data_IF_113261774674
#
_entry.id   IF_113261774674
#
_cell.length_a   1.000
_cell.length_b   1.000
_cell.length_c   1.000
_cell.angle_alpha   90.00
_cell.angle_beta   90.00
_cell.angle_gamma   90.00
#
_symmetry.space_group_name_H-M   'P 1'
#
loop_
_entity.id
_entity.type
_entity.pdbx_description
1 polymer ?
#
# COMPACT_ATOMS: atom_id res chain seq x y z
N UNK A 1 -19.32 19.75 -8.44
CA UNK A 1 -18.30 19.06 -8.96
C UNK A 1 -17.84 17.54 -7.69
N UNK A 2 -18.17 16.47 -7.81
CA UNK A 2 -18.08 15.03 -6.86
C UNK A 2 -16.72 15.22 -6.88
N UNK A 3 -16.20 14.34 -5.60
CA UNK A 3 -14.91 13.86 -5.32
C UNK A 3 -14.94 12.67 -6.26
N UNK A 4 -13.98 12.07 -6.96
CA UNK A 4 -13.67 11.05 -8.04
C UNK A 4 -13.70 10.02 -7.48
N UNK A 5 -12.97 9.84 -6.17
CA UNK A 5 -13.96 8.58 -5.59
C UNK A 5 -15.14 8.20 -4.92
N UNK A 6 -15.96 9.14 -4.74
CA UNK A 6 -17.13 9.11 -4.68
C UNK A 6 -18.22 8.90 -6.02
N UNK A 7 -17.81 9.53 -6.83
CA UNK A 7 -18.12 9.04 -8.10
C UNK A 7 -18.23 7.24 -9.11
N UNK A 8 -16.44 7.04 -8.28
CA UNK A 8 -16.05 5.87 -8.15
C UNK A 8 -16.92 4.68 -7.41
N UNK A 9 -16.72 5.03 -6.02
CA UNK A 9 -17.95 4.34 -5.25
C UNK A 9 -19.76 4.25 -6.25
N UNK A 10 -20.33 5.35 -6.16
CA UNK A 10 -21.21 5.48 -6.79
C UNK A 10 -21.41 4.57 -8.45
N UNK A 11 -20.36 4.17 -9.03
CA UNK A 11 -20.57 3.33 -10.24
C UNK A 11 -20.50 2.25 -9.88
N UNK A 12 -19.64 1.95 -8.58
CA UNK A 12 -19.53 0.01 -8.26
C UNK A 12 -21.03 -0.10 -7.50
N UNK A 13 -21.29 0.42 -6.45
CA UNK A 13 -22.18 0.10 -5.91
C UNK A 13 -23.77 0.76 -6.39
N UNK A 14 -23.83 1.66 -6.60
CA UNK A 14 -24.99 2.46 -7.28
C UNK A 14 -25.95 3.38 -6.69
N UNK A 15 -25.80 2.88 -5.27
CA UNK A 15 -27.03 3.91 -4.49
C UNK A 15 -25.74 4.62 -3.28
N UNK A 16 -26.12 5.39 -2.85
CA UNK A 16 -25.20 6.34 -1.41
C UNK A 16 -25.65 5.08 -0.40
N UNK A 17 -26.61 4.32 -0.28
CA UNK A 17 -26.83 3.99 0.79
C UNK A 17 -26.44 2.29 0.80
N UNK A 18 -26.00 1.72 -0.64
CA UNK A 18 -25.46 0.77 -0.84
C UNK A 18 -23.86 0.91 -0.49
N UNK A 19 -23.35 2.05 -0.87
CA UNK A 19 -21.87 2.71 -0.54
C UNK A 19 -21.62 2.61 1.15
N UNK A 20 -22.89 3.10 2.44
CA UNK A 20 -22.98 3.38 3.62
C UNK A 20 -23.22 1.94 4.25
N UNK A 21 -23.86 1.02 3.49
CA UNK A 21 -24.16 -0.20 4.22
C UNK A 21 -22.86 -1.17 4.08
N UNK A 22 -21.73 -1.01 2.82
CA UNK A 22 -20.92 -1.66 2.66
C UNK A 22 -19.68 -1.05 3.66
N UNK A 23 -19.55 0.28 3.51
CA UNK A 23 -18.38 0.50 4.74
C UNK A 23 -18.75 0.77 5.99
N UNK A 24 -20.09 0.35 6.55
CA UNK A 24 -20.84 -0.22 7.82
C UNK A 24 -20.87 0.97 8.50
N UNK A 25 -21.25 2.58 7.52
CA UNK A 25 -21.62 3.99 8.06
C UNK A 25 -23.27 4.05 7.49
N UNK A 26 -23.68 5.31 8.35
CA UNK A 26 -25.41 5.42 8.28
C UNK A 26 -25.54 6.46 7.25
N UNK A 27 -24.35 7.39 6.59
CA UNK A 27 -24.79 7.92 5.40
C UNK A 27 -23.49 7.95 4.53
N UNK A 28 -23.46 7.87 3.28
CA UNK A 28 -22.04 8.17 2.18
C UNK A 28 -22.22 9.91 1.34
N UNK A 29 -24.01 10.52 1.90
CA UNK A 29 -23.66 11.48 0.86
C UNK A 29 -22.90 12.66 1.40
N UNK A 30 -22.04 12.65 2.64
CA UNK A 30 -21.21 13.81 2.72
C UNK A 30 -20.05 13.63 1.77
N UNK A 31 -19.85 12.30 1.15
CA UNK A 31 -18.83 11.91 0.84
C UNK A 31 -18.71 12.62 -0.54
N UNK A 32 -19.55 13.60 -1.67
CA UNK A 32 -19.65 14.17 -2.44
C UNK A 32 -18.59 14.88 -2.34
N UNK A 33 -18.00 15.69 -1.52
CA UNK A 33 -17.14 16.52 -1.41
C UNK A 33 -15.73 16.29 -0.78
N UNK A 34 -15.55 15.02 -0.26
CA UNK A 34 -14.20 14.65 0.39
C UNK A 34 -15.24 13.11 0.91
N UNK A 35 -14.20 11.98 0.16
CA UNK A 35 -14.40 11.01 0.81
C UNK A 35 -12.84 10.89 1.88
N UNK A 36 -13.79 10.06 3.19
CA UNK A 36 -12.63 10.27 4.02
C UNK A 36 -11.50 9.36 4.22
N UNK A 37 -10.39 9.69 4.53
CA UNK A 37 -8.93 8.89 4.33
C UNK A 37 -8.89 7.31 4.42
N UNK A 38 -9.69 7.15 6.04
CA UNK A 38 -9.94 5.80 6.23
C UNK A 38 -10.86 5.09 5.14
N UNK A 39 -11.59 5.59 4.48
CA UNK A 39 -12.27 4.91 3.44
C UNK A 39 -11.88 4.89 2.12
N UNK A 40 -11.11 5.69 1.82
CA UNK A 40 -9.99 5.68 0.75
C UNK A 40 -8.90 4.54 0.53
N UNK A 41 -8.28 4.16 2.17
CA UNK A 41 -7.43 3.31 2.52
C UNK A 41 -8.25 1.78 1.83
N UNK A 42 -9.39 2.10 2.56
CA UNK A 42 -9.98 0.50 2.67
C UNK A 42 -10.27 0.15 1.06
N UNK A 43 -10.44 0.92 0.19
CA UNK A 43 -10.78 1.19 -1.21
C UNK A 43 -9.92 0.77 -2.18
N UNK A 44 -8.75 0.79 -1.70
CA UNK A 44 -7.06 0.73 -2.32
C UNK A 44 -7.09 -0.71 -1.56
N UNK A 45 -7.33 -0.85 -0.99
CA UNK A 45 -7.16 -2.83 -0.39
C UNK A 45 -7.93 -3.57 -1.27
N UNK A 46 -9.34 -2.88 -1.31
CA UNK A 46 -10.12 -3.93 -2.05
C UNK A 46 -10.02 -3.90 -3.52
N UNK A 47 -10.03 -5.30 -4.01
CA UNK A 47 -9.21 -5.41 -5.82
C UNK A 47 -10.85 -5.07 -6.77
N UNK A 48 -11.76 -5.13 -6.17
CA UNK A 48 -12.90 -4.85 -6.82
C UNK A 48 -13.52 -3.44 -6.67
N UNK A 49 -12.93 -2.48 -6.42
CA UNK A 49 -12.68 -1.07 -6.27
C UNK A 49 -11.39 -0.77 -7.27
N UNK A 50 -11.57 -0.05 -8.02
CA UNK A 50 -10.43 0.52 -8.96
C UNK A 50 -9.98 1.69 -8.92
N UNK A 51 -9.35 2.30 -7.48
CA UNK A 51 -9.15 3.00 -6.70
C UNK A 51 -7.19 2.93 -6.06
N UNK A 52 -6.95 3.56 -6.26
CA UNK A 52 -5.52 3.51 -5.90
C UNK A 52 -5.51 5.00 -4.88
N UNK A 53 -5.07 4.71 -4.03
CA UNK A 53 -5.03 5.72 -2.54
C UNK A 53 -3.54 6.74 -3.20
N UNK A 54 -4.20 7.93 -2.54
CA UNK A 54 -3.15 9.13 -3.14
C UNK A 54 -2.91 9.89 -1.63
N UNK A 55 -1.49 9.46 -1.02
CA UNK A 55 -1.38 10.28 0.28
C UNK A 55 -1.37 12.17 0.45
N UNK A 56 -0.92 12.56 -0.80
CA UNK A 56 -0.80 13.99 -1.06
C UNK A 56 -2.62 14.58 -1.26
N UNK A 57 -3.35 14.06 -1.71
CA UNK A 57 -4.74 14.72 -1.35
C UNK A 57 -5.16 14.49 0.28
N UNK A 58 -5.15 13.18 1.08
CA UNK A 58 -4.56 13.65 2.61
C UNK A 58 -3.89 14.19 3.14
N UNK A 59 -3.19 15.60 2.68
CA UNK A 59 -2.62 16.23 3.24
C UNK A 59 -0.92 15.61 4.13
N UNK A 60 -1.07 13.90 3.72
CA UNK A 60 0.22 13.03 4.17
C UNK A 60 1.42 13.37 3.51
N UNK A 61 2.27 14.15 3.98
CA UNK A 61 3.65 13.96 3.40
C UNK A 61 4.11 12.92 3.37
N UNK A 62 4.24 11.74 2.41
CA UNK A 62 5.17 10.87 1.96
C UNK A 62 6.72 10.82 2.04
N UNK A 63 7.08 12.01 2.26
CA UNK A 63 8.63 12.74 1.57
C UNK A 63 9.02 12.73 3.57
N UNK A 64 8.15 12.83 4.51
CA UNK A 64 8.87 12.77 5.78
C UNK A 64 8.63 11.74 6.40
N UNK A 65 8.54 10.24 5.86
CA UNK A 65 8.86 9.37 6.35
C UNK A 65 10.09 8.40 6.01
N UNK A 66 10.94 9.64 5.61
CA UNK A 66 12.39 9.23 4.99
C UNK A 66 12.40 7.61 4.85
N UNK A 67 11.79 7.18 4.22
CA UNK A 67 11.57 5.40 4.03
C UNK A 67 12.38 5.35 2.72
N UNK A 68 13.80 5.16 3.16
CA UNK A 68 14.29 4.60 2.06
C UNK A 68 14.19 3.15 1.87
N UNK A 69 13.15 3.34 0.94
CA UNK A 69 12.71 1.77 -0.19
C UNK A 69 13.60 0.86 -0.86
N UNK A 70 14.73 1.58 -0.57
CA UNK A 70 15.75 0.59 -1.18
C UNK A 70 15.53 -0.67 -0.89
N UNK A 71 15.12 -1.65 -1.22
CA UNK A 71 15.28 -3.11 -0.93
C UNK A 71 16.83 -2.88 -0.91
N UNK A 72 17.31 -3.79 -0.15
CA UNK A 72 18.55 -4.22 0.48
C UNK A 72 19.08 -5.16 -0.84
N UNK A 73 19.88 -3.94 -2.04
CA UNK A 73 20.48 -5.24 -2.92
C UNK A 73 21.04 -5.86 -2.16
N UNK A 74 20.81 -7.23 -2.39
CA UNK A 74 22.10 -8.39 -2.43
C UNK A 74 23.68 -7.85 -2.52
N UNK A 75 23.78 -6.51 -1.69
CA UNK A 75 25.61 -6.33 -1.69
C UNK A 75 26.05 -7.73 -1.73
N UNK A 76 26.45 -8.15 -2.74
CA UNK A 76 27.49 -9.32 -2.96
C UNK A 76 28.51 -9.10 -1.78
N UNK A 77 28.07 -10.20 -1.05
CA UNK A 77 29.46 -9.99 0.22
C UNK A 77 30.70 -10.49 -0.48
N UNK A 78 30.91 -10.15 -0.25
CA UNK A 78 32.96 -10.46 -0.81
C UNK A 78 32.93 -12.38 -0.32
N UNK A 79 32.53 -13.36 -1.15
CA UNK A 79 32.76 -14.64 -0.96
C UNK A 79 33.60 -14.92 0.05
N UNK A 80 32.69 -15.65 1.19
CA UNK A 80 33.47 -16.41 2.14
C UNK A 80 34.46 -17.62 1.48
N UNK A 81 35.88 -16.94 0.77
CA UNK A 81 36.69 -18.17 0.39
C UNK A 81 36.83 -18.64 1.49
N UNK A 82 36.23 -19.76 1.40
CA UNK A 82 36.92 -21.42 1.78
C UNK A 82 38.62 -21.17 1.72
N UNK A 83 39.12 -21.11 2.98
CA UNK A 83 40.56 -21.40 3.29
C UNK A 83 40.33 -23.27 3.42
N UNK A 84 40.36 -23.95 2.45
CA UNK A 84 40.90 -25.61 2.21
C UNK A 84 42.37 -25.45 2.61
N UNK A 85 42.87 -26.22 3.82
CA UNK A 85 43.87 -27.11 3.50
C UNK A 85 43.69 -28.11 4.63
N UNK A 86 43.12 -29.30 4.17
CA UNK A 86 43.34 -30.91 4.71
C UNK A 86 45.02 -31.07 5.26
N UNK A 87 45.25 -30.90 6.52
CA UNK A 87 45.73 -31.42 7.21
C UNK A 87 46.43 -32.70 7.80
N UNK A 88 45.57 -33.78 6.52
CA UNK A 88 45.75 -35.16 7.18
C UNK A 88 46.52 -35.57 5.95
N UNK A 89 48.23 -35.72 5.67
CA UNK A 89 48.52 -36.57 4.81
C UNK A 89 50.29 -36.72 5.43
N UNK A 90 50.75 -38.11 6.02
CA UNK A 90 52.10 -38.13 6.17
C UNK A 90 52.77 -37.85 6.86
N UNK A 91 52.02 -38.76 8.08
CA UNK A 91 53.00 -39.28 9.03
C UNK A 91 53.58 -40.49 8.56
N UNK A 92 55.21 -40.99 8.18
CA UNK A 92 55.26 -42.19 7.38
C UNK A 92 56.23 -42.81 8.79
#
# INVERSE_FOLDING_TARGET
MNDPLFDILKSTFGTEIAIARFFGTVRAAHWKHHVPENIALLCHLIPDIPYTFDPIRYGRDVKGLKLVLVKPHPTTNPEVTTNDQDVYSKAA
#
